data_IF_462375146787
#
_entry.id   IF_462375146787
#
_cell.length_a   1.000
_cell.length_b   1.000
_cell.length_c   1.000
_cell.angle_alpha   90.00
_cell.angle_beta   90.00
_cell.angle_gamma   90.00
#
_symmetry.space_group_name_H-M   'P 1'
#
loop_
_entity.id
_entity.type
_entity.pdbx_description
1 polymer ?
#
# COMPACT_ATOMS: atom_id res chain seq x y z
N UNK A 1 52.00 36.87 -32.76
CA UNK A 1 50.84 37.52 -32.21
C UNK A 1 49.87 36.12 -32.51
N UNK A 2 49.70 35.44 -33.57
CA UNK A 2 48.95 34.19 -34.33
C UNK A 2 49.09 33.03 -33.06
N UNK A 3 49.99 32.74 -32.82
CA UNK A 3 50.27 31.65 -31.80
C UNK A 3 49.54 31.65 -30.38
N UNK A 4 50.09 33.21 -30.00
CA UNK A 4 49.76 33.57 -28.65
C UNK A 4 48.29 33.58 -28.61
N UNK A 5 47.62 34.14 -29.92
CA UNK A 5 45.99 33.97 -29.59
C UNK A 5 45.39 32.57 -29.70
N UNK A 6 46.26 31.71 -30.45
CA UNK A 6 45.57 29.97 -30.39
C UNK A 6 45.96 29.57 -29.10
N UNK A 7 46.82 29.95 -28.07
CA UNK A 7 47.40 28.92 -27.14
C UNK A 7 46.28 29.81 -26.11
N UNK A 8 45.94 30.90 -26.24
CA UNK A 8 44.83 31.28 -25.37
C UNK A 8 43.41 30.71 -25.33
N UNK A 9 43.61 29.94 -27.01
CA UNK A 9 41.65 29.62 -27.54
C UNK A 9 42.18 28.28 -26.70
N UNK A 10 43.02 27.25 -27.17
CA UNK A 10 43.31 26.16 -26.26
C UNK A 10 42.80 25.92 -24.93
N UNK A 11 43.62 27.11 -24.28
CA UNK A 11 43.58 26.91 -22.56
C UNK A 11 41.84 27.32 -22.11
N UNK A 12 41.14 28.07 -23.23
CA UNK A 12 39.48 27.98 -22.60
C UNK A 12 38.61 27.20 -22.73
N UNK A 13 39.24 26.75 -24.55
CA UNK A 13 38.61 25.50 -24.51
C UNK A 13 38.77 24.42 -23.65
N UNK A 14 39.88 24.01 -22.77
CA UNK A 14 40.04 23.12 -21.46
C UNK A 14 39.32 23.29 -20.92
N UNK A 15 39.24 24.80 -20.40
CA UNK A 15 38.59 25.30 -18.90
C UNK A 15 36.97 25.04 -19.49
N UNK A 16 37.02 25.60 -20.54
CA UNK A 16 34.77 25.26 -20.91
C UNK A 16 34.87 24.06 -20.66
N UNK A 17 35.47 22.58 -21.29
CA UNK A 17 35.16 21.15 -21.06
C UNK A 17 34.67 20.62 -19.67
N UNK A 18 36.19 21.28 -18.70
CA UNK A 18 35.85 21.07 -17.40
C UNK A 18 34.85 21.50 -16.34
N UNK A 19 34.47 22.81 -16.73
CA UNK A 19 33.26 23.10 -16.36
C UNK A 19 31.86 22.83 -16.87
N UNK A 20 32.01 22.46 -17.90
CA UNK A 20 31.13 21.24 -18.59
C UNK A 20 30.48 20.27 -17.86
N UNK A 21 32.14 19.42 -17.69
CA UNK A 21 32.28 18.27 -16.96
C UNK A 21 31.63 18.20 -15.55
N UNK A 22 31.87 19.26 -14.54
CA UNK A 22 31.51 19.61 -13.10
C UNK A 22 29.96 19.56 -13.61
N UNK A 23 29.48 20.57 -14.30
CA UNK A 23 27.89 20.75 -14.40
C UNK A 23 27.28 19.62 -14.89
N UNK A 24 27.39 18.85 -15.59
CA UNK A 24 27.27 17.51 -15.93
C UNK A 24 27.12 16.43 -14.44
N UNK A 25 27.90 16.34 -13.95
CA UNK A 25 27.74 15.66 -12.74
C UNK A 25 26.85 16.06 -11.43
N UNK A 26 27.03 17.64 -11.47
CA UNK A 26 26.28 17.98 -10.29
C UNK A 26 24.86 18.20 -11.12
N UNK A 27 24.25 18.07 -12.51
CA UNK A 27 22.77 17.60 -12.69
C UNK A 27 23.02 16.17 -11.93
N UNK A 28 23.48 15.46 -12.78
CA UNK A 28 23.24 13.63 -12.67
C UNK A 28 22.79 13.70 -10.90
N UNK A 29 23.47 14.61 -10.06
CA UNK A 29 23.66 14.11 -8.55
C UNK A 29 22.47 15.10 -8.27
N UNK A 30 22.42 15.72 -8.64
CA UNK A 30 20.75 16.62 -8.63
C UNK A 30 19.38 15.64 -8.96
N UNK A 31 19.38 15.51 -10.43
CA UNK A 31 18.30 14.12 -10.51
C UNK A 31 18.17 13.52 -10.12
N UNK A 32 19.48 12.96 -9.52
CA UNK A 32 18.70 11.32 -8.65
C UNK A 32 18.61 11.52 -7.36
N UNK A 33 18.84 12.90 -6.50
CA UNK A 33 18.26 13.05 -5.28
C UNK A 33 16.36 13.40 -5.82
N UNK A 34 16.34 14.50 -6.72
CA UNK A 34 15.20 14.84 -7.05
C UNK A 34 14.06 13.33 -7.64
N UNK A 35 14.40 12.31 -8.07
CA UNK A 35 14.09 11.40 -8.53
C UNK A 35 13.85 10.21 -6.76
N UNK A 36 14.62 10.19 -5.96
CA UNK A 36 14.46 9.64 -4.83
C UNK A 36 13.23 10.34 -4.01
N UNK A 37 13.20 11.92 -3.78
CA UNK A 37 12.13 12.00 -3.53
C UNK A 37 10.94 12.24 -3.83
N UNK A 38 10.54 12.37 -5.44
CA UNK A 38 9.42 12.14 -6.05
C UNK A 38 8.85 10.74 -5.91
N UNK A 39 9.68 9.44 -5.53
CA UNK A 39 9.48 8.44 -5.13
C UNK A 39 9.19 8.20 -4.05
N UNK A 40 9.45 8.38 -3.03
CA UNK A 40 9.05 8.91 -1.43
C UNK A 40 8.13 9.89 -1.78
N UNK A 41 7.64 10.35 -1.96
CA UNK A 41 6.55 11.21 -2.33
C UNK A 41 5.17 10.61 -2.78
N UNK A 42 5.49 9.85 -3.86
CA UNK A 42 4.58 9.03 -4.60
C UNK A 42 3.91 7.57 -3.59
N UNK A 43 4.76 7.43 -2.86
CA UNK A 43 4.65 6.12 -1.80
C UNK A 43 3.53 6.47 -1.07
N UNK A 44 3.90 8.06 -0.07
CA UNK A 44 3.34 8.42 0.33
C UNK A 44 1.89 8.51 -0.12
N UNK A 45 1.65 9.13 -1.19
CA UNK A 45 0.34 9.69 -1.94
C UNK A 45 -0.40 8.37 -2.34
N UNK A 46 0.42 7.26 -3.12
CA UNK A 46 -0.96 5.64 -2.64
C UNK A 46 -1.42 5.52 -1.37
N UNK A 47 -0.19 5.49 -0.50
CA UNK A 47 -0.80 5.14 1.13
C UNK A 47 -2.16 5.84 1.41
N UNK A 48 -2.33 7.29 1.13
CA UNK A 48 -3.11 8.52 1.58
C UNK A 48 -4.29 7.94 0.84
N UNK A 49 -4.17 8.05 -0.71
CA UNK A 49 -5.33 7.16 -1.45
C UNK A 49 -6.04 6.36 -1.04
N UNK A 50 -5.21 4.97 -0.57
CA UNK A 50 -5.98 3.83 0.15
C UNK A 50 -6.86 4.42 1.16
N UNK A 51 -6.58 5.12 2.15
CA UNK A 51 -6.57 5.28 3.45
C UNK A 51 -8.14 6.06 3.30
N UNK A 52 -7.99 7.13 1.99
CA UNK A 52 -9.34 7.54 2.01
C UNK A 52 -10.30 7.03 1.77
N UNK A 53 -9.95 5.88 0.34
CA UNK A 53 -11.04 5.45 -0.04
C UNK A 53 -11.56 3.90 0.95
N UNK A 54 -10.68 3.43 2.02
CA UNK A 54 -11.10 3.12 3.27
C UNK A 54 -12.03 3.32 4.24
N UNK A 55 -11.70 5.32 4.26
CA UNK A 55 -12.71 6.02 5.15
C UNK A 55 -14.02 5.94 4.32
N UNK A 56 -14.17 6.32 2.72
CA UNK A 56 -14.99 6.23 2.39
C UNK A 56 -16.23 4.67 2.24
N UNK A 57 -15.17 3.74 2.64
CA UNK A 57 -15.76 2.31 2.32
C UNK A 57 -16.25 2.22 3.63
N UNK A 58 -15.48 2.15 4.95
CA UNK A 58 -16.15 1.93 6.07
C UNK A 58 -16.83 3.10 6.77
N UNK A 59 -17.18 4.24 6.32
CA UNK A 59 -18.16 5.10 6.15
C UNK A 59 -19.86 4.91 5.81
N UNK A 60 -19.62 3.40 4.51
CA UNK A 60 -20.69 2.71 4.32
C UNK A 60 -21.12 1.36 4.66
N UNK A 61 -20.38 1.79 5.69
CA UNK A 61 -20.73 -0.09 6.36
C UNK A 61 -21.97 -0.24 6.63
N UNK A 62 -22.87 -1.80 6.21
CA UNK A 62 -24.34 -1.62 6.52
C UNK A 62 -24.17 -1.55 7.62
N UNK A 63 -26.03 -1.10 8.61
CA UNK A 63 -26.49 -1.21 9.40
C UNK A 63 -26.16 -2.30 10.51
N UNK A 64 -26.64 -3.42 9.36
CA UNK A 64 -26.58 -4.81 10.07
C UNK A 64 -25.73 -5.27 10.41
N UNK A 65 -24.49 -4.94 9.94
CA UNK A 65 -23.13 -5.22 10.22
C UNK A 65 -22.92 -4.89 11.79
N UNK A 66 -22.74 -3.25 11.73
CA UNK A 66 -22.66 -2.60 12.88
C UNK A 66 -23.90 -3.14 14.17
N UNK A 67 -24.79 -3.75 14.09
CA UNK A 67 -25.92 -4.32 15.60
C UNK A 67 -25.44 -5.91 15.49
N UNK A 68 -24.36 -6.29 14.87
CA UNK A 68 -24.38 -7.63 14.89
C UNK A 68 -25.33 -8.54 14.20
N UNK A 69 -26.24 -8.51 13.68
CA UNK A 69 -27.11 -9.20 13.27
C UNK A 69 -27.54 -9.93 11.69
N UNK A 70 -26.00 -9.69 11.13
CA UNK A 70 -25.77 -10.41 10.16
C UNK A 70 -25.47 -11.99 9.84
N UNK A 71 -25.98 -12.27 8.51
CA UNK A 71 -25.61 -13.76 7.76
C UNK A 71 -24.92 -13.20 6.68
N UNK A 72 -23.63 -13.90 6.70
CA UNK A 72 -23.49 -13.95 5.12
C UNK A 72 -24.25 -14.93 3.98
N UNK A 73 -25.00 -15.95 4.44
CA UNK A 73 -25.98 -16.93 3.81
C UNK A 73 -27.54 -16.20 3.56
N UNK A 74 -27.30 -15.03 4.37
CA UNK A 74 -28.55 -14.08 4.05
C UNK A 74 -28.70 -13.45 2.54
N UNK A 75 -29.38 -13.56 1.96
CA UNK A 75 -29.47 -13.10 0.33
C UNK A 75 -29.56 -11.35 0.42
N UNK A 76 -28.90 -11.00 1.40
CA UNK A 76 -28.39 -9.55 1.67
C UNK A 76 -27.03 -8.92 0.69
N UNK A 77 -27.62 -8.75 -0.43
CA UNK A 77 -26.78 -8.18 -1.34
C UNK A 77 -25.82 -7.41 -1.33
N UNK A 78 -25.90 -5.72 -0.33
CA UNK A 78 -25.84 -4.80 0.47
C UNK A 78 -24.22 -5.62 0.98
N UNK A 79 -24.47 -6.02 1.83
CA UNK A 79 -23.31 -6.79 2.98
C UNK A 79 -22.38 -7.61 1.75
N UNK A 80 -22.75 -8.66 0.93
CA UNK A 80 -21.69 -9.00 -0.14
C UNK A 80 -21.03 -8.23 -0.91
N UNK A 81 -21.89 -7.25 -1.39
CA UNK A 81 -20.75 -6.47 -2.00
C UNK A 81 -19.76 -5.65 -1.53
N UNK A 82 -20.51 -5.16 0.27
CA UNK A 82 -19.35 -4.33 0.85
C UNK A 82 -18.05 -4.98 1.24
N UNK A 83 -18.30 -6.16 1.44
CA UNK A 83 -17.61 -7.11 1.83
C UNK A 83 -16.22 -7.72 0.75
N UNK A 84 -16.67 -7.76 -0.72
CA UNK A 84 -16.45 -7.91 -1.52
C UNK A 84 -15.50 -6.33 -1.68
N UNK A 85 -15.45 -5.58 -1.99
CA UNK A 85 -14.97 -4.45 -1.89
C UNK A 85 -13.95 -4.01 -0.99
N UNK A 86 -14.27 -4.40 0.52
CA UNK A 86 -13.07 -4.59 1.43
C UNK A 86 -12.00 -5.14 0.80
N UNK A 87 -12.57 -6.37 0.63
CA UNK A 87 -10.72 -7.17 0.14
C UNK A 87 -10.56 -7.34 -1.26
N UNK A 88 -11.15 -6.48 -2.21
CA UNK A 88 -10.74 -5.82 -3.53
C UNK A 88 -9.55 -4.69 -3.46
N UNK A 89 -10.51 -4.05 -1.91
CA UNK A 89 -9.17 -2.51 -2.05
C UNK A 89 -7.76 -3.45 -0.74
N UNK A 90 -7.96 -4.42 -0.33
CA UNK A 90 -6.89 -5.48 0.35
C UNK A 90 -6.49 -6.12 -0.23
N UNK A 91 -6.60 -6.43 -1.29
CA UNK A 91 -5.91 -6.98 -2.76
C UNK A 91 -5.36 -6.12 -3.32
N UNK A 92 -5.45 -4.60 -3.53
CA UNK A 92 -5.12 -3.63 -4.46
C UNK A 92 -3.77 -3.04 -3.18
N UNK A 93 -3.80 -2.90 -2.03
CA UNK A 93 -3.11 -2.12 -1.55
C UNK A 93 -2.00 -3.46 -1.20
N UNK A 94 -2.03 -4.89 -1.04
CA UNK A 94 -1.13 -5.99 -0.81
C UNK A 94 -0.95 -5.74 -2.11
N UNK A 95 -1.34 -5.64 -3.54
CA UNK A 95 -0.55 -5.43 -4.88
C UNK A 95 0.73 -4.61 -4.72
N UNK A 96 0.03 -2.92 -3.76
CA UNK A 96 0.83 -1.91 -3.93
C UNK A 96 2.01 -2.50 -3.24
N UNK A 97 1.98 -2.72 -2.04
CA UNK A 97 3.14 -3.46 -1.19
C UNK A 97 4.14 -4.37 -1.85
N UNK A 98 3.65 -5.20 -2.84
CA UNK A 98 4.30 -6.33 -3.46
C UNK A 98 5.09 -4.97 -5.22
N UNK A 99 4.68 -4.48 -5.09
CA UNK A 99 5.38 -3.27 -6.10
C UNK A 99 6.25 -2.37 -5.55
N UNK A 100 6.29 -2.58 -4.21
CA UNK A 100 7.38 -1.76 -2.95
C UNK A 100 6.98 -0.05 -3.70
N UNK A 101 5.43 -0.08 -4.04
CA UNK A 101 4.51 1.47 -3.94
C UNK A 101 4.39 1.93 -2.65
N UNK A 102 3.83 1.42 -1.58
CA UNK A 102 3.91 2.03 -0.12
C UNK A 102 5.27 1.71 0.48
N UNK A 103 5.14 2.52 1.48
CA UNK A 103 6.52 2.57 2.66
C UNK A 103 6.24 1.49 3.63
N UNK A 104 7.49 0.50 3.51
CA UNK A 104 7.23 -0.81 4.22
C UNK A 104 6.72 -0.58 5.71
N UNK A 105 6.72 0.12 6.10
CA UNK A 105 6.36 1.05 7.98
C UNK A 105 5.16 1.30 7.79
N UNK A 106 4.58 1.41 6.52
CA UNK A 106 2.96 1.72 7.00
C UNK A 106 2.32 0.12 6.56
N UNK A 107 2.74 -0.47 5.34
CA UNK A 107 2.13 -2.07 5.52
C UNK A 107 2.45 -2.73 6.34
N UNK A 108 3.59 -2.82 7.29
CA UNK A 108 3.93 -3.37 9.08
C UNK A 108 2.69 -3.14 9.67
N UNK A 109 2.87 -1.74 10.12
CA UNK A 109 2.93 -1.12 10.95
C UNK A 109 1.47 -0.47 10.99
N UNK A 110 0.77 -0.09 10.25
CA UNK A 110 -0.67 0.69 9.97
C UNK A 110 -1.79 -0.78 9.16
N UNK A 111 -1.25 -1.00 8.32
CA UNK A 111 -2.18 -1.32 6.49
C UNK A 111 -2.66 -3.06 7.20
N UNK A 112 -1.59 -3.90 7.84
CA UNK A 112 -1.56 -5.20 8.47
C UNK A 112 -2.39 -5.33 9.75
N UNK A 113 -1.92 -4.45 10.93
CA UNK A 113 -1.86 -4.90 11.74
C UNK A 113 -3.84 -4.03 11.76
N UNK A 114 -4.12 -3.10 11.35
CA UNK A 114 -5.45 -2.52 10.47
C UNK A 114 -6.50 -3.39 9.87
N UNK A 115 -5.93 -4.29 9.36
CA UNK A 115 -6.78 -5.33 8.93
C UNK A 115 -6.83 -6.73 9.99
N UNK A 116 -6.22 -6.86 10.66
CA UNK A 116 -6.32 -7.82 11.39
C UNK A 116 -7.42 -7.45 12.77
N UNK A 117 -7.53 -6.00 12.73
CA UNK A 117 -8.42 -5.37 13.73
C UNK A 117 -9.63 -5.52 13.01
N UNK A 118 -10.06 -5.26 11.98
CA UNK A 118 -11.53 -5.53 11.41
C UNK A 118 -12.00 -6.63 11.18
N UNK A 119 -11.12 -7.47 10.72
CA UNK A 119 -11.36 -8.75 10.52
C UNK A 119 -11.85 -9.49 12.35
N UNK A 120 -11.32 -8.77 13.25
CA UNK A 120 -11.97 -9.26 14.64
C UNK A 120 -13.01 -8.52 15.30
N UNK A 121 -13.10 -7.70 14.86
CA UNK A 121 -14.66 -6.29 15.10
C UNK A 121 -15.55 -7.06 13.99
N UNK A 122 -15.30 -7.02 12.67
CA UNK A 122 -16.14 -7.39 12.21
C UNK A 122 -16.26 -8.69 11.50
N UNK A 123 -16.69 -10.05 12.41
CA UNK A 123 -16.23 -11.69 11.61
C UNK A 123 -16.89 -12.06 10.76
N UNK A 124 -18.34 -11.25 10.60
CA UNK A 124 -18.78 -11.15 8.81
C UNK A 124 -17.61 -11.22 7.70
N UNK A 125 -16.37 -10.27 7.69
CA UNK A 125 -15.59 -10.12 6.79
C UNK A 125 -14.81 -11.57 6.57
N UNK A 126 -14.70 -12.56 7.65
CA UNK A 126 -13.76 -13.81 7.26
C UNK A 126 -14.68 -14.94 6.69
N UNK A 127 -16.46 -14.80 7.22
CA UNK A 127 -17.48 -15.65 6.54
C UNK A 127 -17.40 -14.52 4.69
N UNK A 128 -17.72 -13.99 4.80
CA UNK A 128 -17.86 -13.21 3.15
C UNK A 128 -16.84 -13.36 2.15
N UNK A 129 -15.35 -13.32 3.45
CA UNK A 129 -14.02 -13.65 2.22
C UNK A 129 -13.71 -14.96 1.78
N UNK A 130 -14.38 -16.19 2.72
CA UNK A 130 -14.50 -17.47 2.09
C UNK A 130 -15.37 -17.71 0.97
N UNK A 131 -16.53 -17.29 1.28
CA UNK A 131 -17.33 -17.16 0.48
C UNK A 131 -17.18 -16.61 -0.91
N UNK A 132 -16.43 -15.67 -1.01
CA UNK A 132 -15.99 -15.06 -2.54
C UNK A 132 -14.78 -15.75 -3.07
N UNK A 133 -14.09 -16.69 -1.89
CA UNK A 133 -12.97 -17.24 -2.15
C UNK A 133 -13.35 -18.53 -3.01
N UNK A 134 -14.42 -19.17 -2.24
CA UNK A 134 -14.56 -20.09 -2.96
C UNK A 134 -15.53 -20.26 -4.24
N UNK A 135 -15.84 -19.10 -4.79
CA UNK A 135 -16.43 -18.29 -6.00
C UNK A 135 -15.22 -18.03 -6.79
N UNK A 136 -13.98 -18.17 -6.66
CA UNK A 136 -13.00 -17.97 -7.37
C UNK A 136 -12.39 -16.56 -7.10
N UNK A 137 -13.00 -16.00 -6.43
CA UNK A 137 -12.71 -14.64 -6.02
C UNK A 137 -10.95 -14.14 -5.53
N UNK A 138 -10.34 -12.83 -5.60
CA UNK A 138 -8.91 -12.31 -5.37
C UNK A 138 -7.90 -13.29 -5.47
N UNK A 139 -8.02 -13.88 -6.93
CA UNK A 139 -6.89 -14.54 -7.60
C UNK A 139 -5.51 -13.97 -7.31
N UNK A 140 -5.82 -12.22 -7.41
CA UNK A 140 -4.81 -11.41 -7.60
C UNK A 140 -4.77 -10.27 -6.27
N UNK A 141 -3.59 -10.33 -6.08
CA UNK A 141 -2.29 -10.83 -6.90
C UNK A 141 -1.77 -11.94 -5.97
N UNK A 142 -0.60 -12.19 -6.99
CA UNK A 142 -0.18 -14.09 -6.69
C UNK A 142 -0.05 -14.02 -4.79
N UNK A 143 -0.85 -14.96 -3.79
CA UNK A 143 -0.55 -15.38 -2.89
C UNK A 143 -1.25 -14.06 -1.87
N UNK A 144 -2.26 -13.83 -2.21
CA UNK A 144 -2.84 -13.03 -1.66
C UNK A 144 -3.94 -13.52 -0.86
N UNK A 145 -4.41 -14.80 -0.58
CA UNK A 145 -5.19 -15.71 0.28
C UNK A 145 -4.29 -16.11 1.41
N UNK A 146 -3.41 -16.03 0.62
CA UNK A 146 -2.81 -16.58 2.30
C UNK A 146 -2.10 -15.80 2.97
N UNK A 147 -2.04 -14.10 2.57
CA UNK A 147 -2.10 -13.17 3.55
C UNK A 147 -3.49 -12.76 4.31
N UNK A 148 -4.16 -13.08 3.64
CA UNK A 148 -5.84 -13.09 4.13
C UNK A 148 -6.43 -14.02 5.38
N UNK A 149 -5.66 -15.59 4.75
CA UNK A 149 -5.45 -16.45 5.58
C UNK A 149 -4.68 -16.20 6.48
N UNK A 150 -3.71 -15.88 6.89
CA UNK A 150 -2.55 -15.76 7.66
C UNK A 150 -2.92 -14.37 9.04
N UNK A 151 -3.82 -13.58 8.26
CA UNK A 151 -4.26 -12.53 9.71
C UNK A 151 -5.57 -12.79 9.80
N UNK A 152 -6.77 -13.64 9.03
CA UNK A 152 -7.57 -14.55 10.27
C UNK A 152 -7.19 -14.95 11.50
N UNK A 153 -6.28 -15.88 10.91
CA UNK A 153 -5.64 -16.54 12.35
C UNK A 153 -4.51 -16.07 13.12
N UNK A 154 -4.20 -14.80 13.15
CA UNK A 154 -3.58 -13.34 14.07
C UNK A 154 -4.53 -13.16 14.78
N UNK A 155 -5.92 -12.77 13.79
CA UNK A 155 -7.01 -12.02 14.38
C UNK A 155 -7.98 -13.08 15.46
N UNK A 156 -8.22 -14.34 15.02
CA UNK A 156 -8.33 -15.61 15.92
C UNK A 156 -7.45 -15.81 17.44
N UNK A 157 -6.21 -15.34 17.00
CA UNK A 157 -5.30 -15.77 18.19
C UNK A 157 -5.60 -14.40 19.26
N UNK A 158 -5.59 -13.59 19.30
CA UNK A 158 -5.11 -12.25 20.10
C UNK A 158 -7.03 -12.37 20.13
N UNK A 159 -7.72 -13.00 20.00
CA UNK A 159 -9.57 -12.99 20.95
C UNK A 159 -8.94 -14.05 21.86
N UNK A 160 -8.74 -14.76 21.08
CA UNK A 160 -7.76 -16.11 23.01
C UNK A 160 -7.37 -15.36 23.85
N UNK A 161 -6.33 -14.83 23.85
CA UNK A 161 -5.35 -13.99 25.29
C UNK A 161 -6.22 -12.90 25.95
N UNK A 162 -7.28 -12.67 25.38
CA UNK A 162 -8.14 -11.43 26.46
C UNK A 162 -9.15 -12.31 27.30
N UNK A 163 -9.25 -13.56 27.04
CA UNK A 163 -10.40 -14.01 27.73
C UNK A 163 -9.64 -14.87 29.36
N UNK A 164 -8.20 -14.63 29.20
CA UNK A 164 -7.80 -15.08 30.61
C UNK A 164 -6.91 -14.45 32.02
N UNK A 165 -8.09 -12.56 32.02
CA UNK A 165 -7.71 -12.34 32.93
C UNK A 165 -9.39 -12.00 33.41
N UNK A 166 -9.91 -12.66 33.91
CA UNK A 166 -11.37 -12.98 35.05
C UNK A 166 -11.29 -14.13 35.49
N UNK A 167 -10.43 -14.02 36.83
CA UNK A 167 -10.76 -14.92 38.00
C UNK A 167 -10.55 -14.14 38.79
#
# INVERSE_FOLDING_TARGET
>A
MFEYLKNISELLAHWATVITLIVLICSVCLASKHLKELKTQRHWQNFNEMNVRYAELLGKIPEKIKLGSCSIESDDLEIKIWIRQYFDLYSEEYWLNEKKLLPEEMWKGRIRPGVVLNLKEYPILEHGYIYWKNKGAFNHPKNFHNVVDEDIQNANEQGKTQCHCAN
#
